data_IF_966837646011
#
_entry.id   IF_966837646011
#
_cell.length_a   1.000
_cell.length_b   1.000
_cell.length_c   1.000
_cell.angle_alpha   90.00
_cell.angle_beta   90.00
_cell.angle_gamma   90.00
#
_symmetry.space_group_name_H-M   'P 1'
#
loop_
_entity.id
_entity.type
_entity.pdbx_description
1 polymer ?
#
# COMPACT_ATOMS: atom_id res chain seq x y z
N UNK A 1 34.05 -13.54 -38.52
CA UNK A 1 32.43 -12.84 -38.50
C UNK A 1 32.67 -12.89 -36.73
N UNK A 2 32.33 -11.45 -36.52
CA UNK A 2 32.27 -11.34 -35.05
C UNK A 2 30.74 -11.87 -34.78
N UNK A 3 30.47 -12.99 -34.02
CA UNK A 3 28.80 -12.97 -33.67
C UNK A 3 28.86 -12.08 -32.49
N UNK A 4 28.03 -11.36 -32.85
CA UNK A 4 27.52 -10.13 -31.53
C UNK A 4 27.02 -10.95 -30.97
N UNK A 5 27.03 -10.53 -29.12
CA UNK A 5 26.34 -11.67 -28.21
C UNK A 5 25.09 -11.53 -28.57
N UNK A 6 23.78 -12.72 -27.86
CA UNK A 6 23.16 -12.54 -28.10
C UNK A 6 22.24 -11.24 -27.53
N UNK A 7 21.59 -10.69 -27.65
CA UNK A 7 20.81 -9.72 -27.09
C UNK A 7 19.68 -10.06 -25.85
N UNK A 8 19.73 -10.68 -26.09
CA UNK A 8 19.05 -11.64 -24.60
C UNK A 8 19.46 -11.67 -23.18
N UNK A 9 19.28 -11.07 -22.13
CA UNK A 9 19.58 -11.25 -21.07
C UNK A 9 19.63 -12.71 -20.17
N UNK A 10 21.19 -13.09 -19.52
CA UNK A 10 21.03 -14.28 -19.33
C UNK A 10 20.03 -14.77 -18.36
N UNK A 11 19.78 -16.17 -17.82
CA UNK A 11 18.49 -16.53 -16.96
C UNK A 11 18.85 -16.14 -15.28
N UNK A 12 20.46 -15.84 -15.10
CA UNK A 12 20.83 -15.52 -13.99
C UNK A 12 20.82 -13.68 -13.82
N UNK A 13 20.83 -12.94 -14.97
CA UNK A 13 20.21 -11.29 -15.08
C UNK A 13 18.57 -11.13 -15.23
N UNK A 14 17.93 -12.01 -15.71
CA UNK A 14 16.69 -12.17 -15.32
C UNK A 14 16.16 -12.55 -14.28
N UNK A 15 16.87 -13.42 -13.73
CA UNK A 15 16.59 -13.96 -12.21
C UNK A 15 17.00 -12.54 -11.32
N UNK A 16 17.89 -11.76 -11.73
CA UNK A 16 18.34 -11.08 -10.10
C UNK A 16 17.60 -9.45 -10.67
N UNK A 17 17.09 -9.48 -11.62
CA UNK A 17 16.27 -8.38 -12.61
C UNK A 17 14.68 -8.53 -11.84
N UNK A 18 14.04 -9.77 -11.91
CA UNK A 18 12.77 -9.83 -11.02
C UNK A 18 12.87 -10.26 -9.39
N UNK A 19 13.84 -10.67 -9.20
CA UNK A 19 14.09 -10.44 -7.31
C UNK A 19 14.27 -9.26 -6.79
N UNK A 20 14.94 -8.91 -7.58
CA UNK A 20 15.43 -7.11 -7.30
C UNK A 20 13.50 -6.70 -7.17
N UNK A 21 12.88 -6.75 -8.61
CA UNK A 21 11.38 -6.05 -8.64
C UNK A 21 10.65 -6.42 -7.40
N UNK A 22 10.55 -8.03 -7.05
CA UNK A 22 10.02 -8.68 -6.17
C UNK A 22 10.02 -7.98 -4.91
N UNK A 23 11.48 -8.05 -4.78
CA UNK A 23 11.94 -6.93 -3.21
C UNK A 23 11.43 -5.40 -3.16
N UNK A 24 11.57 -4.91 -3.77
CA UNK A 24 10.90 -3.71 -4.38
C UNK A 24 9.80 -3.36 -4.13
N UNK A 25 8.84 -4.10 -4.33
CA UNK A 25 7.41 -4.46 -4.37
C UNK A 25 6.88 -4.80 -2.80
N UNK A 26 7.55 -5.39 -2.47
CA UNK A 26 7.46 -5.93 -1.44
C UNK A 26 7.54 -4.27 -0.20
N UNK A 27 9.38 -4.16 -0.31
CA UNK A 27 9.41 -2.60 0.50
C UNK A 27 8.64 -1.55 0.28
N UNK A 28 8.44 -1.31 -0.99
CA UNK A 28 7.45 -0.04 -1.48
C UNK A 28 6.27 -0.50 -0.94
N UNK A 29 5.43 -1.44 -0.84
CA UNK A 29 4.44 -1.60 0.14
C UNK A 29 4.28 -0.93 1.77
N UNK A 30 5.11 -1.58 2.29
CA UNK A 30 5.73 -1.14 3.86
C UNK A 30 5.90 0.21 4.08
N UNK A 31 6.68 0.92 2.77
CA UNK A 31 6.67 2.15 2.82
C UNK A 31 5.46 3.19 2.61
N UNK A 32 5.35 2.46 1.58
CA UNK A 32 3.45 3.34 1.39
C UNK A 32 2.87 2.94 2.69
N UNK A 33 2.71 2.00 3.45
CA UNK A 33 1.51 1.78 4.29
C UNK A 33 1.90 2.59 5.33
N UNK A 34 3.09 3.01 5.91
CA UNK A 34 3.91 3.55 6.53
C UNK A 34 3.35 5.06 6.54
N UNK A 35 4.22 5.55 5.53
CA UNK A 35 3.75 7.26 4.92
C UNK A 35 2.00 7.35 4.99
N UNK A 36 1.22 6.56 4.48
CA UNK A 36 -0.24 6.59 5.01
C UNK A 36 -0.85 6.84 6.02
N UNK A 37 -0.66 5.58 6.74
CA UNK A 37 -1.15 5.34 8.41
C UNK A 37 -0.63 6.46 9.35
N UNK A 38 0.62 7.41 8.96
CA UNK A 38 1.62 8.56 9.45
C UNK A 38 0.39 9.67 9.23
N UNK A 39 -0.02 9.64 7.88
CA UNK A 39 -1.06 11.07 7.51
C UNK A 39 -1.92 10.42 8.12
N UNK A 40 -2.83 9.80 8.44
CA UNK A 40 -4.14 9.69 8.64
C UNK A 40 -4.43 9.51 10.61
N UNK A 41 -2.85 8.94 10.90
CA UNK A 41 -2.59 9.56 12.40
C UNK A 41 -2.07 10.80 12.99
N UNK A 42 -1.93 11.53 12.22
CA UNK A 42 -2.05 13.13 11.91
C UNK A 42 -3.05 13.96 12.20
N UNK A 43 -3.86 13.12 11.27
CA UNK A 43 -5.28 13.59 11.08
C UNK A 43 -6.36 13.82 12.18
N UNK A 44 -5.86 12.16 12.80
CA UNK A 44 -6.71 12.10 14.00
C UNK A 44 -6.52 12.79 15.44
N UNK A 45 -4.84 12.77 15.04
CA UNK A 45 -4.38 13.26 16.65
C UNK A 45 -4.98 15.06 16.28
N UNK A 46 -4.78 15.64 15.49
CA UNK A 46 -5.01 17.10 15.35
C UNK A 46 -6.55 17.16 15.16
N UNK A 47 -7.27 16.57 15.00
CA UNK A 47 -8.87 16.73 14.82
C UNK A 47 -9.24 16.47 16.62
N UNK A 48 -8.65 15.51 17.38
CA UNK A 48 -8.49 15.38 18.98
C UNK A 48 -8.02 16.62 19.73
N UNK A 49 -7.20 16.91 18.77
CA UNK A 49 -6.26 17.90 20.03
C UNK A 49 -6.92 19.30 20.00
N UNK A 50 -7.29 20.10 18.57
CA UNK A 50 -7.65 21.48 18.03
C UNK A 50 -9.02 21.46 18.97
N UNK A 51 -9.23 22.43 19.64
CA UNK A 51 -10.39 22.83 20.01
C UNK A 51 -11.55 23.67 18.60
N UNK A 52 -10.16 24.73 18.03
CA UNK A 52 -10.66 25.39 17.13
C UNK A 52 -11.45 24.36 16.02
N UNK A 53 -10.98 22.91 15.77
CA UNK A 53 -11.12 22.36 14.41
C UNK A 53 -12.13 21.54 14.76
N UNK A 54 -12.94 21.03 16.27
CA UNK A 54 -14.06 20.84 16.83
C UNK A 54 -14.75 21.54 16.51
N UNK A 55 -14.71 23.03 17.20
CA UNK A 55 -15.66 24.32 17.13
C UNK A 55 -16.21 24.14 15.33
N UNK A 56 -15.09 24.49 14.84
CA UNK A 56 -16.07 24.73 13.10
C UNK A 56 -16.17 23.41 12.56
N UNK A 57 -16.39 22.42 13.23
CA UNK A 57 -16.64 21.28 12.50
C UNK A 57 -17.75 21.23 12.77
N UNK A 58 -18.04 21.35 14.12
CA UNK A 58 -19.43 21.11 15.01
C UNK A 58 -20.31 22.50 14.31
N UNK A 59 -20.06 23.84 14.33
CA UNK A 59 -20.68 24.49 13.49
C UNK A 59 -21.14 24.65 12.16
N UNK A 60 -19.90 23.64 11.49
CA UNK A 60 -20.61 23.67 9.91
C UNK A 60 -20.47 22.17 9.45
N UNK A 61 -21.92 21.38 10.24
CA UNK A 61 -21.79 20.16 9.97
C UNK A 61 -21.84 19.84 8.49
N UNK A 62 -22.11 20.69 7.05
CA UNK A 62 -22.01 20.42 5.81
C UNK A 62 -20.39 20.12 5.68
N UNK A 63 -19.67 20.91 6.03
CA UNK A 63 -17.92 20.57 5.90
C UNK A 63 -17.59 19.46 6.81
N UNK A 64 -18.19 18.79 7.96
CA UNK A 64 -18.06 17.79 8.61
C UNK A 64 -18.54 16.45 7.99
N UNK A 65 -19.58 16.46 7.05
CA UNK A 65 -19.68 15.59 6.15
C UNK A 65 -18.51 15.57 4.93
N UNK A 66 -18.28 16.98 4.31
CA UNK A 66 -17.46 16.18 3.38
C UNK A 66 -16.27 15.72 3.59
N UNK A 67 -15.48 16.36 4.95
CA UNK A 67 -14.57 15.70 5.27
C UNK A 67 -14.49 14.01 5.38
N UNK A 68 -15.80 13.56 6.19
CA UNK A 68 -16.02 12.68 6.12
C UNK A 68 -15.38 11.78 4.60
N UNK A 69 -16.41 11.73 3.79
CA UNK A 69 -16.63 11.63 2.09
C UNK A 69 -14.97 11.56 1.75
N UNK A 70 -14.36 12.40 1.82
CA UNK A 70 -13.03 12.60 1.76
C UNK A 70 -11.83 11.67 2.00
N UNK A 71 -12.15 11.66 3.66
CA UNK A 71 -11.25 10.76 4.72
C UNK A 71 -11.76 8.97 4.19
N UNK A 72 -13.17 8.96 3.64
CA UNK A 72 -13.06 7.60 3.36
C UNK A 72 -12.98 6.97 1.95
N UNK A 73 -12.97 8.20 0.98
CA UNK A 73 -12.70 8.32 -0.25
C UNK A 73 -10.75 7.91 -0.32
N UNK A 74 -10.53 8.86 0.74
CA UNK A 74 -9.16 8.37 0.30
C UNK A 74 -8.29 6.92 0.87
N UNK A 75 -9.19 6.56 1.91
CA UNK A 75 -9.34 5.11 2.46
C UNK A 75 -9.24 4.00 0.88
N UNK A 76 -10.46 4.31 0.62
CA UNK A 76 -10.90 3.33 -0.71
C UNK A 76 -9.86 3.92 -1.77
N UNK A 77 -8.90 4.73 -2.16
CA UNK A 77 -7.86 4.73 -3.11
C UNK A 77 -6.41 3.97 -2.86
N UNK A 78 -6.44 3.95 -0.95
CA UNK A 78 -5.36 3.41 -0.43
C UNK A 78 -5.39 1.47 -0.85
N UNK A 79 -6.40 0.98 -0.84
CA UNK A 79 -7.24 -0.36 -1.58
C UNK A 79 -6.67 -0.23 -2.36
N UNK A 80 -7.09 0.11 -3.48
CA UNK A 80 -6.82 0.34 -4.61
C UNK A 80 -5.13 0.06 -5.18
N UNK A 81 -4.55 1.21 -4.28
CA UNK A 81 -3.21 0.76 -4.49
C UNK A 81 -2.27 -0.32 -3.98
N UNK A 82 -2.71 -0.78 -2.76
CA UNK A 82 -2.29 -1.69 -1.96
C UNK A 82 -2.69 -3.29 -3.03
N UNK A 83 -3.60 -3.20 -3.37
CA UNK A 83 -4.38 -3.89 -4.42
C UNK A 83 -3.29 -4.20 -5.58
N UNK A 84 -2.85 -3.22 -6.42
CA UNK A 84 -1.89 -2.42 -7.26
C UNK A 84 0.00 -3.35 -6.87
N UNK A 85 -0.21 -3.06 -5.88
CA UNK A 85 1.16 -3.47 -5.13
C UNK A 85 1.11 -5.41 -5.35
N UNK A 86 -0.02 -5.76 -4.74
CA UNK A 86 -0.22 -7.02 -4.73
C UNK A 86 -0.24 -8.16 -5.73
N UNK A 87 -1.01 -7.41 -6.60
CA UNK A 87 -0.95 -7.66 -8.37
C UNK A 87 0.26 -8.30 -8.91
N UNK A 88 1.07 -6.98 -8.51
CA UNK A 88 2.62 -6.84 -9.22
C UNK A 88 3.28 -7.76 -8.78
N UNK A 89 3.83 -7.39 -7.43
CA UNK A 89 4.28 -8.92 -6.67
C UNK A 89 3.52 -10.18 -6.72
N UNK A 90 2.44 -10.34 -7.27
CA UNK A 90 1.96 -11.55 -7.35
C UNK A 90 2.58 -11.94 -9.16
N UNK A 91 2.45 -11.37 -10.07
CA UNK A 91 2.86 -11.36 -11.65
C UNK A 91 4.60 -11.37 -11.45
N UNK A 92 5.00 -10.28 -10.95
CA UNK A 92 6.72 -11.11 -10.63
C UNK A 92 7.13 -12.29 -10.30
N UNK A 93 5.82 -12.97 -8.78
CA UNK A 93 6.31 -14.00 -8.32
C UNK A 93 6.90 -15.00 -9.20
N UNK A 94 5.15 -15.24 -10.07
CA UNK A 94 4.79 -15.84 -11.18
C UNK A 94 6.35 -16.22 -12.52
N UNK A 95 6.36 -15.46 -13.19
CA UNK A 95 7.43 -14.97 -14.00
C UNK A 95 9.43 -15.25 -13.21
N UNK A 96 9.44 -15.02 -12.03
CA UNK A 96 10.24 -16.17 -11.53
C UNK A 96 10.20 -17.62 -10.87
N UNK A 97 9.03 -17.76 -10.72
CA UNK A 97 8.66 -19.39 -10.80
C UNK A 97 8.88 -19.94 -12.02
N UNK A 98 8.62 -19.73 -13.28
CA UNK A 98 8.50 -20.02 -14.56
C UNK A 98 10.05 -19.80 -14.89
N UNK A 99 10.95 -19.06 -14.66
CA UNK A 99 12.12 -19.00 -14.80
C UNK A 99 13.19 -20.69 -14.62
N UNK A 100 12.82 -20.93 -13.19
CA UNK A 100 12.83 -21.66 -13.11
C UNK A 100 14.52 -22.14 -12.32
N UNK A 101 15.13 -20.93 -12.38
CA UNK A 101 16.36 -20.63 -11.70
C UNK A 101 16.65 -20.90 -10.37
N UNK A 102 15.89 -20.90 -9.76
CA UNK A 102 15.76 -21.32 -8.31
C UNK A 102 14.60 -21.93 -7.42
N UNK A 103 14.89 -22.82 -6.65
CA UNK A 103 13.35 -23.19 -5.95
C UNK A 103 12.41 -22.14 -5.57
N UNK A 104 11.19 -22.06 -5.64
CA UNK A 104 10.26 -21.12 -5.09
C UNK A 104 10.28 -20.91 -3.66
N UNK A 105 10.63 -21.53 -2.61
CA UNK A 105 10.86 -21.30 -1.57
C UNK A 105 11.91 -20.09 -1.10
N UNK A 106 12.73 -20.11 -1.68
CA UNK A 106 13.80 -19.31 -1.87
C UNK A 106 13.17 -17.62 -1.79
N UNK A 107 12.19 -17.19 -2.56
CA UNK A 107 11.76 -15.86 -2.71
C UNK A 107 10.25 -15.90 -2.48
N UNK A 108 9.84 -17.20 -2.18
CA UNK A 108 8.20 -16.99 -1.27
C UNK A 108 8.37 -16.54 -0.56
N UNK A 109 9.50 -15.90 0.74
CA UNK A 109 8.63 -14.68 1.74
C UNK A 109 8.56 -13.64 0.93
N UNK A 110 9.53 -12.82 -0.02
CA UNK A 110 9.47 -11.92 -0.71
C UNK A 110 8.36 -11.30 -1.14
N UNK A 111 6.98 -12.43 -1.50
CA UNK A 111 5.84 -12.22 -2.06
C UNK A 111 5.23 -11.90 -1.27
N UNK A 112 4.00 -10.57 -1.26
CA UNK A 112 3.08 -9.83 -0.95
C UNK A 112 2.12 -10.80 -0.34
N UNK A 113 1.86 -10.83 0.97
CA UNK A 113 0.97 -12.59 1.16
C UNK A 113 -0.51 -11.77 1.35
N UNK A 114 -1.09 -12.47 0.72
CA UNK A 114 -3.14 -12.44 1.23
C UNK A 114 -3.58 -11.75 2.23
N UNK A 115 -2.60 -12.04 4.14
CA UNK A 115 -2.69 -11.67 4.95
C UNK A 115 -2.64 -10.52 5.21
N UNK A 116 -1.17 -9.92 4.67
CA UNK A 116 -0.68 -8.41 4.80
C UNK A 116 -1.42 -7.38 4.06
N UNK A 117 -2.53 -7.47 3.05
CA UNK A 117 -3.40 -7.20 2.04
C UNK A 117 -4.42 -6.89 2.46
N UNK A 118 -4.88 -8.20 3.42
CA UNK A 118 -6.01 -7.93 4.13
C UNK A 118 -6.19 -7.15 5.39
N UNK A 119 -4.81 -7.38 6.31
CA UNK A 119 -4.44 -6.54 7.47
C UNK A 119 -4.04 -4.84 7.30
N UNK A 120 -3.87 -4.68 6.04
CA UNK A 120 -3.76 -2.97 5.75
C UNK A 120 -4.94 -2.35 5.21
N UNK A 121 -5.70 -3.05 4.49
CA UNK A 121 -7.08 -2.70 4.38
C UNK A 121 -8.07 -2.60 5.56
N UNK A 122 -7.74 -3.17 6.62
CA UNK A 122 -8.75 -3.33 7.70
C UNK A 122 -8.14 -2.15 8.75
N UNK A 123 -7.04 -2.28 8.51
CA UNK A 123 -6.22 -0.68 9.21
C UNK A 123 -6.25 0.22 9.06
N UNK A 124 -6.04 0.92 7.28
CA UNK A 124 -6.85 1.61 6.88
C UNK A 124 -8.18 1.82 7.17
N UNK A 125 -8.91 1.15 6.98
CA UNK A 125 -10.91 1.30 6.93
C UNK A 125 -10.92 2.00 8.85
N UNK A 126 -10.98 0.92 9.89
CA UNK A 126 -10.62 1.29 10.79
C UNK A 126 -10.34 2.42 11.48
N UNK A 127 -9.07 2.94 11.08
CA UNK A 127 -8.43 4.47 11.10
C UNK A 127 -9.19 5.31 10.47
N UNK A 128 -9.85 5.41 9.44
CA UNK A 128 -10.42 5.92 8.20
C UNK A 128 -12.19 6.42 9.26
N UNK A 129 -12.54 4.96 9.83
CA UNK A 129 -14.10 5.31 10.37
C UNK A 129 -13.56 5.81 11.56
N UNK A 130 -12.67 5.93 12.45
CA UNK A 130 -12.21 6.26 13.57
C UNK A 130 -12.27 7.95 13.62
N UNK A 131 -11.82 8.33 12.46
CA UNK A 131 -11.07 9.81 12.01
C UNK A 131 -12.83 10.19 11.63
N UNK A 132 -13.68 9.50 10.70
CA UNK A 132 -14.65 10.05 10.49
C UNK A 132 -16.26 10.09 11.86
N UNK A 133 -15.79 9.09 12.99
CA UNK A 133 -16.38 9.22 13.94
C UNK A 133 -15.84 10.21 15.52
N UNK A 134 -14.87 10.53 15.08
CA UNK A 134 -14.51 11.90 15.93
C UNK A 134 -14.85 13.19 15.33
N UNK A 135 -14.71 13.22 13.34
CA UNK A 135 -15.34 14.48 12.98
C UNK A 135 -17.04 14.55 13.47
N UNK A 136 -17.85 13.63 13.56
CA UNK A 136 -18.92 13.64 13.59
C UNK A 136 -19.50 13.97 14.87
N UNK A 137 -19.11 13.15 15.62
CA UNK A 137 -19.26 13.60 17.60
C UNK A 137 -18.56 14.18 18.30
N UNK A 138 -17.50 15.07 17.56
CA UNK A 138 -16.79 16.21 18.30
C UNK A 138 -17.42 17.48 17.70
#
# INVERSE_FOLDING_TARGET
MNVEPPLEASPKEKFDTLFGLLKDHYAGLFDFEFKNVTVLTLLLGWTLASNDARSFLHTHRGIAYCACVVVLLYAALLLASIWKFYRRSLLTYAQLSELGYMPTEYFRMRRIQPFTVVSFTLLNWAVAFLISAVILFT
#
